data_IF_946684146287
#
_entry.id   IF_946684146287
#
_cell.length_a   1.000
_cell.length_b   1.000
_cell.length_c   1.000
_cell.angle_alpha   90.00
_cell.angle_beta   90.00
_cell.angle_gamma   90.00
#
_symmetry.space_group_name_H-M   'P 1'
#
loop_
_entity.id
_entity.type
_entity.pdbx_description
1 polymer ?
#
# COMPACT_ATOMS: atom_id res chain seq x y z
N UNK A 1 -38.29 -44.61 51.61
CA UNK A 1 -38.51 -43.28 51.61
C UNK A 1 -37.12 -42.59 51.26
N UNK A 2 -37.02 -42.23 50.14
CA UNK A 2 -37.75 -40.97 49.38
C UNK A 2 -37.23 -40.51 48.29
N UNK A 3 -38.04 -40.64 47.21
CA UNK A 3 -37.71 -39.80 45.94
C UNK A 3 -36.56 -39.45 45.13
N UNK A 4 -36.25 -40.45 43.95
CA UNK A 4 -35.29 -40.23 42.99
C UNK A 4 -36.63 -38.50 42.18
N UNK A 5 -36.30 -37.62 41.60
CA UNK A 5 -37.04 -36.69 41.09
C UNK A 5 -36.08 -36.54 39.82
N UNK A 6 -36.58 -36.66 38.66
CA UNK A 6 -36.19 -36.33 37.40
C UNK A 6 -36.22 -34.76 37.28
N UNK A 7 -35.72 -33.88 36.64
CA UNK A 7 -36.09 -32.72 35.94
C UNK A 7 -35.25 -32.40 34.80
N UNK A 8 -35.97 -32.62 33.67
CA UNK A 8 -36.58 -32.26 32.26
C UNK A 8 -35.18 -31.38 31.47
N UNK A 9 -35.16 -31.57 30.09
CA UNK A 9 -34.16 -30.88 29.34
C UNK A 9 -34.32 -29.77 28.76
N UNK A 10 -34.04 -28.82 28.92
CA UNK A 10 -33.78 -27.52 27.67
C UNK A 10 -33.12 -26.70 27.48
N UNK A 11 -33.30 -26.28 26.39
CA UNK A 11 -31.78 -25.90 25.31
C UNK A 11 -30.88 -25.07 25.67
N UNK A 12 -29.90 -25.73 24.93
CA UNK A 12 -28.94 -25.05 24.39
C UNK A 12 -28.44 -23.48 23.84
N UNK A 13 -28.86 -22.29 24.90
CA UNK A 13 -28.57 -21.23 24.16
C UNK A 13 -27.48 -20.62 23.76
N UNK A 14 -27.13 -20.47 22.78
CA UNK A 14 -26.16 -19.77 21.82
C UNK A 14 -26.13 -18.86 23.10
N UNK A 15 -24.50 -18.20 23.10
CA UNK A 15 -23.99 -17.06 23.69
C UNK A 15 -24.02 -16.11 22.36
N UNK A 16 -24.70 -15.06 22.39
CA UNK A 16 -24.87 -14.30 21.10
C UNK A 16 -23.30 -13.21 21.58
N UNK A 17 -22.98 -12.73 20.61
CA UNK A 17 -21.45 -11.52 20.73
C UNK A 17 -21.73 -10.86 21.82
N UNK A 18 -20.62 -10.63 22.18
CA UNK A 18 -20.14 -9.28 23.07
C UNK A 18 -20.60 -7.98 22.74
N UNK A 19 -21.44 -7.81 23.27
CA UNK A 19 -22.28 -6.25 23.29
C UNK A 19 -21.43 -5.38 24.26
N UNK A 20 -20.03 -5.08 23.28
CA UNK A 20 -19.29 -3.91 24.36
C UNK A 20 -20.35 -2.83 24.33
N UNK A 21 -21.28 -2.42 25.02
CA UNK A 21 -22.03 -1.16 25.56
C UNK A 21 -21.14 -0.02 25.64
N UNK A 22 -20.87 0.37 24.29
CA UNK A 22 -20.32 1.81 24.43
C UNK A 22 -20.87 2.51 25.52
N UNK A 23 -19.90 3.60 26.13
CA UNK A 23 -20.84 4.38 27.26
C UNK A 23 -21.77 5.31 26.40
N UNK A 24 -23.13 4.83 28.06
CA UNK A 24 -24.06 5.98 26.95
C UNK A 24 -24.21 7.33 27.57
N UNK A 25 -22.69 8.31 27.19
CA UNK A 25 -22.39 9.66 27.91
C UNK A 25 -21.80 10.46 26.61
N UNK A 26 -22.65 10.28 25.95
CA UNK A 26 -22.44 10.94 24.64
C UNK A 26 -23.16 12.21 24.42
N UNK A 27 -22.66 13.61 25.94
CA UNK A 27 -23.43 15.17 25.58
C UNK A 27 -22.99 15.50 24.75
N UNK A 28 -24.09 16.14 24.10
CA UNK A 28 -24.33 16.81 23.16
C UNK A 28 -23.27 17.91 23.48
N UNK A 29 -21.97 18.38 23.97
CA UNK A 29 -21.20 19.45 23.74
C UNK A 29 -21.04 19.32 22.44
N UNK A 30 -21.47 20.37 21.38
CA UNK A 30 -21.32 20.22 19.73
C UNK A 30 -19.20 19.75 19.79
N UNK A 31 -19.08 19.15 19.55
CA UNK A 31 -18.13 18.73 18.63
C UNK A 31 -17.26 20.20 18.12
N UNK A 32 -15.80 20.13 18.27
CA UNK A 32 -16.17 21.82 17.34
C UNK A 32 -15.13 21.56 16.02
N UNK A 33 -14.99 20.08 16.17
CA UNK A 33 -14.36 19.34 14.74
C UNK A 33 -15.74 19.85 13.22
N UNK A 34 -15.16 20.68 12.39
CA UNK A 34 -16.26 20.81 11.75
C UNK A 34 -16.60 19.58 10.74
N UNK A 35 -18.04 19.86 9.73
CA UNK A 35 -18.52 18.35 8.86
C UNK A 35 -17.96 19.23 8.04
N UNK A 36 -17.43 18.05 6.60
CA UNK A 36 -16.92 18.98 5.31
C UNK A 36 -18.30 18.36 4.52
N UNK A 37 -18.83 18.92 3.85
CA UNK A 37 -20.63 18.33 3.25
C UNK A 37 -19.57 18.86 2.05
N UNK A 38 -20.11 17.91 0.47
CA UNK A 38 -20.07 17.99 -0.10
C UNK A 38 -20.77 16.76 -1.30
N UNK A 39 -20.76 17.69 -2.78
CA UNK A 39 -22.30 16.87 -3.22
C UNK A 39 -20.95 16.33 -4.56
N UNK A 40 -22.12 15.45 -5.47
CA UNK A 40 -20.87 14.59 -6.20
C UNK A 40 -20.76 15.55 -7.50
N UNK A 41 -21.24 16.55 -7.78
CA UNK A 41 -21.35 18.10 -8.64
C UNK A 41 -20.19 18.44 -8.48
N UNK A 42 -19.72 18.64 -7.41
CA UNK A 42 -18.79 19.37 -6.93
C UNK A 42 -17.25 18.39 -6.95
N UNK A 43 -17.18 17.33 -7.26
CA UNK A 43 -16.32 16.30 -8.50
C UNK A 43 -15.20 17.54 -9.48
N UNK A 44 -14.19 17.49 -9.39
CA UNK A 44 -13.16 17.63 -10.61
C UNK A 44 -12.71 16.09 -11.22
N UNK A 45 -13.07 15.80 -12.71
CA UNK A 45 -12.66 14.46 -12.62
C UNK A 45 -11.34 14.66 -14.15
N UNK A 46 -11.25 16.30 -14.35
CA UNK A 46 -10.26 16.48 -15.04
C UNK A 46 -9.37 17.98 -14.65
N UNK A 47 -8.47 17.42 -13.71
CA UNK A 47 -7.41 19.00 -13.05
C UNK A 47 -7.26 19.84 -14.37
N UNK A 48 -7.39 19.34 -15.30
CA UNK A 48 -6.62 20.73 -16.19
C UNK A 48 -8.27 21.72 -17.26
N UNK A 49 -9.20 20.87 -17.22
CA UNK A 49 -10.11 21.56 -17.69
C UNK A 49 -10.50 22.66 -16.52
N UNK A 50 -11.12 23.80 -17.01
CA UNK A 50 -11.47 25.06 -16.42
C UNK A 50 -12.70 24.33 -15.43
N UNK A 51 -12.54 24.83 -14.06
CA UNK A 51 -13.89 24.98 -13.43
C UNK A 51 -14.69 25.62 -14.24
N UNK A 52 -16.04 25.38 -14.63
CA UNK A 52 -16.84 26.28 -14.89
C UNK A 52 -17.09 26.95 -13.48
N UNK A 53 -16.71 28.18 -13.34
CA UNK A 53 -17.35 29.19 -12.41
C UNK A 53 -19.02 28.83 -12.75
N UNK A 54 -19.51 28.43 -11.88
CA UNK A 54 -21.35 28.76 -11.46
C UNK A 54 -21.39 29.95 -11.22
N UNK A 55 -21.02 31.16 -11.51
CA UNK A 55 -21.25 32.39 -11.17
C UNK A 55 -22.54 32.71 -11.21
N UNK A 56 -23.52 31.50 -11.79
CA UNK A 56 -25.29 31.66 -11.74
C UNK A 56 -25.21 32.29 -10.87
N UNK A 57 -25.69 34.11 -10.27
CA UNK A 57 -25.88 34.74 -9.39
C UNK A 57 -26.87 33.45 -8.21
N UNK A 58 -26.63 33.04 -7.14
CA UNK A 58 -27.19 32.27 -6.45
C UNK A 58 -27.29 31.09 -5.82
N UNK A 59 -26.03 30.23 -6.82
CA UNK A 59 -25.19 29.52 -6.25
C UNK A 59 -24.34 29.27 -5.02
N UNK A 60 -24.21 28.22 -4.03
CA UNK A 60 -23.43 28.56 -2.62
C UNK A 60 -21.97 28.05 -3.76
N UNK A 61 -21.12 29.12 -3.86
CA UNK A 61 -19.83 28.30 -4.15
C UNK A 61 -19.39 27.38 -2.94
N UNK A 62 -18.38 26.31 -4.41
CA UNK A 62 -17.74 24.89 -3.64
C UNK A 62 -16.94 25.44 -2.45
N UNK A 63 -17.51 24.03 -1.93
CA UNK A 63 -16.33 24.19 -0.73
C UNK A 63 -14.74 23.59 -1.09
N UNK A 64 -14.04 24.11 -0.61
CA UNK A 64 -12.59 23.78 -1.51
C UNK A 64 -11.95 23.20 0.19
N UNK A 65 -12.00 22.06 -0.29
CA UNK A 65 -11.34 20.64 0.71
C UNK A 65 -9.99 21.11 1.13
N UNK A 66 -9.15 21.64 0.08
CA UNK A 66 -7.65 21.65 -0.02
C UNK A 66 -7.72 22.68 1.24
N UNK A 67 -7.92 24.28 0.98
CA UNK A 67 -7.98 24.85 2.17
C UNK A 67 -8.63 24.64 3.66
N UNK A 68 -9.30 24.25 3.42
CA UNK A 68 -9.70 23.38 4.68
C UNK A 68 -8.73 22.25 5.86
N UNK A 69 -8.55 21.83 4.61
CA UNK A 69 -7.34 20.33 5.27
C UNK A 69 -6.18 20.97 5.65
N UNK A 70 -5.56 22.33 4.90
CA UNK A 70 -4.70 23.09 5.06
C UNK A 70 -4.45 23.93 6.27
N UNK A 71 -5.79 24.54 6.84
CA UNK A 71 -6.07 25.68 7.86
C UNK A 71 -6.63 24.66 9.27
N UNK A 72 -6.98 23.42 9.36
CA UNK A 72 -7.08 22.30 10.12
C UNK A 72 -6.02 21.81 10.65
N UNK A 73 -5.00 21.32 9.48
CA UNK A 73 -3.47 21.23 10.05
C UNK A 73 -2.45 22.17 10.35
N UNK A 74 -2.70 23.11 10.19
CA UNK A 74 -2.28 24.21 11.02
C UNK A 74 -2.26 24.32 12.14
N UNK A 75 -3.88 24.47 12.46
CA UNK A 75 -4.42 24.62 13.83
C UNK A 75 -4.02 23.88 14.70
N UNK A 76 -3.74 22.11 14.17
CA UNK A 76 -3.66 21.23 14.73
C UNK A 76 -1.75 21.30 15.57
N UNK A 77 -0.83 21.92 14.58
CA UNK A 77 0.46 22.42 14.49
C UNK A 77 0.29 23.30 15.65
N UNK A 78 -0.64 24.55 15.53
CA UNK A 78 -0.28 24.93 16.72
C UNK A 78 -0.56 24.83 18.25
N UNK A 79 -1.16 23.58 18.02
CA UNK A 79 -1.81 22.80 18.98
C UNK A 79 -0.72 21.51 19.51
N UNK A 80 0.34 21.15 19.41
CA UNK A 80 1.65 20.49 19.58
C UNK A 80 1.20 19.03 19.16
N UNK A 81 0.22 18.94 17.94
CA UNK A 81 -0.40 17.78 17.90
C UNK A 81 0.73 16.64 16.85
N UNK A 82 1.79 17.04 16.92
CA UNK A 82 2.82 16.24 16.27
C UNK A 82 4.38 16.03 16.66
N UNK A 83 4.62 14.42 16.13
CA UNK A 83 5.63 14.23 17.47
C UNK A 83 7.11 15.02 17.19
N UNK A 84 7.18 15.73 16.26
CA UNK A 84 8.54 16.42 15.67
C UNK A 84 7.85 17.19 14.55
N UNK A 85 9.04 18.41 14.77
CA UNK A 85 8.89 19.34 13.27
C UNK A 85 9.15 18.91 12.32
N UNK A 86 8.99 19.23 10.88
CA UNK A 86 8.96 18.85 9.00
C UNK A 86 10.21 19.50 8.79
N UNK A 87 11.63 18.99 9.59
CA UNK A 87 13.18 19.82 8.81
C UNK A 87 13.25 18.53 7.79
N UNK A 88 12.76 18.61 6.56
CA UNK A 88 13.03 18.16 5.35
C UNK A 88 14.15 18.56 4.22
N UNK A 89 15.26 17.47 3.75
CA UNK A 89 15.62 17.97 2.92
C UNK A 89 15.63 17.01 1.86
N UNK A 90 15.45 17.32 0.47
CA UNK A 90 14.99 16.31 -0.93
C UNK A 90 16.40 16.27 -2.07
N UNK A 91 16.20 15.40 -2.64
CA UNK A 91 16.82 15.03 -3.92
C UNK A 91 16.20 14.62 -4.76
N UNK A 92 16.64 14.67 -6.04
CA UNK A 92 16.45 13.60 -7.43
C UNK A 92 17.88 12.54 -7.25
N UNK A 93 16.96 10.81 -7.54
CA UNK A 93 17.87 10.19 -7.40
C UNK A 93 17.92 10.10 -8.87
N UNK A 94 19.09 10.34 -10.20
CA UNK A 94 18.92 10.40 -11.46
C UNK A 94 19.46 8.65 -11.90
N UNK A 95 18.24 9.01 -13.14
CA UNK A 95 18.32 7.16 -13.61
C UNK A 95 16.79 6.49 -14.42
N UNK A 96 16.93 5.39 -14.35
CA UNK A 96 15.98 5.05 -15.38
C UNK A 96 14.50 5.62 -14.82
N UNK A 97 14.09 5.70 -13.62
CA UNK A 97 12.72 5.54 -12.63
C UNK A 97 12.96 7.15 -12.54
N UNK A 98 14.18 8.28 -12.27
CA UNK A 98 13.44 9.37 -11.81
C UNK A 98 13.02 9.47 -10.58
N UNK A 99 13.95 8.64 -9.62
CA UNK A 99 13.15 8.78 -8.17
C UNK A 99 13.52 10.25 -7.30
N UNK A 100 12.49 10.15 -6.76
CA UNK A 100 12.75 11.38 -5.39
C UNK A 100 12.79 10.97 -4.15
N UNK A 101 13.82 11.43 -3.11
CA UNK A 101 13.95 11.23 -1.73
C UNK A 101 13.98 12.41 -1.02
N UNK A 102 13.17 12.31 -0.18
CA UNK A 102 13.21 13.21 1.28
C UNK A 102 14.11 12.59 2.54
N UNK A 103 14.85 13.03 2.83
CA UNK A 103 15.33 13.13 4.58
C UNK A 103 14.61 13.57 5.72
N UNK A 104 14.19 12.77 6.65
CA UNK A 104 13.44 13.15 7.47
C UNK A 104 14.02 12.41 8.89
N UNK A 105 15.10 12.43 9.48
CA UNK A 105 15.92 12.12 10.37
C UNK A 105 15.02 11.79 12.00
N UNK A 106 14.35 12.88 12.11
CA UNK A 106 13.49 12.55 13.23
C UNK A 106 12.07 12.10 13.07
N UNK A 107 11.83 12.16 11.88
CA UNK A 107 10.75 10.83 12.00
C UNK A 107 11.27 9.18 11.96
N UNK A 108 12.54 9.24 11.47
CA UNK A 108 13.51 8.05 11.78
C UNK A 108 13.52 7.46 13.38
N UNK A 109 13.78 8.50 13.93
CA UNK A 109 14.19 8.47 15.66
C UNK A 109 12.09 8.48 16.22
N UNK A 110 12.11 9.05 16.03
CA UNK A 110 10.46 9.53 16.59
C UNK A 110 9.37 8.95 16.58
N UNK A 111 9.11 8.19 15.38
CA UNK A 111 8.06 7.28 14.86
C UNK A 111 7.93 6.75 15.39
N UNK A 112 6.58 6.14 16.37
CA UNK A 112 6.23 5.21 16.83
C UNK A 112 6.98 3.19 15.87
N UNK A 113 7.54 2.44 16.61
CA UNK A 113 7.83 1.36 16.23
C UNK A 113 6.18 0.54 15.50
N UNK A 114 6.16 -0.13 14.63
CA UNK A 114 4.89 -0.72 13.57
C UNK A 114 4.78 -1.57 13.96
N UNK A 115 3.89 -2.22 14.38
CA UNK A 115 3.48 -3.07 15.57
C UNK A 115 3.58 -4.09 14.37
N UNK A 116 3.73 -5.79 14.58
CA UNK A 116 3.78 -6.92 13.93
C UNK A 116 2.74 -7.79 14.05
N UNK A 117 3.09 -8.70 12.57
CA UNK A 117 1.68 -8.97 11.89
C UNK A 117 2.14 -9.99 11.02
N UNK A 118 1.04 -11.13 10.83
CA UNK A 118 1.67 -12.50 11.03
C UNK A 118 0.78 -13.33 8.90
N UNK A 119 -0.49 -12.17 9.16
CA UNK A 119 -1.97 -12.54 7.64
C UNK A 119 -1.83 -10.52 7.73
N UNK A 120 -2.23 -10.69 6.79
CA UNK A 120 -3.00 -9.81 5.99
C UNK A 120 -4.35 -9.24 6.76
N UNK A 121 -5.48 -10.34 7.41
CA UNK A 121 -6.30 -10.05 7.77
C UNK A 121 -6.20 -11.07 9.24
N UNK A 122 -5.47 -9.87 9.60
CA UNK A 122 -5.74 -9.58 11.46
C UNK A 122 -6.77 -9.00 12.21
N UNK A 123 -7.77 -9.41 13.29
CA UNK A 123 -8.73 -9.41 13.67
C UNK A 123 -8.20 -8.05 14.21
N UNK A 124 -8.90 -6.95 14.19
CA UNK A 124 -9.00 -5.64 15.07
C UNK A 124 -8.71 -5.88 16.67
N UNK A 125 -7.89 -5.63 16.97
CA UNK A 125 -7.56 -5.61 19.00
C UNK A 125 -7.82 -3.91 19.30
N UNK A 126 -9.02 -3.77 20.36
CA UNK A 126 -9.28 -2.78 21.44
C UNK A 126 -8.28 -1.95 22.24
N UNK A 127 -7.66 -3.00 22.31
CA UNK A 127 -6.50 -3.03 23.78
C UNK A 127 -5.01 -2.56 23.41
N UNK A 128 -4.78 -2.92 21.52
CA UNK A 128 -3.87 -1.84 20.85
C UNK A 128 -4.19 -0.71 20.75
N UNK A 129 -2.92 -0.02 20.13
CA UNK A 129 -3.01 1.60 19.76
C UNK A 129 -4.24 1.32 18.69
N UNK A 130 -4.89 2.45 18.49
CA UNK A 130 -5.88 3.00 17.84
C UNK A 130 -6.07 4.19 17.55
N UNK A 131 -7.00 4.47 16.50
CA UNK A 131 -7.38 5.91 16.24
C UNK A 131 -8.57 6.28 17.02
N UNK A 132 -9.73 5.30 17.64
CA UNK A 132 -10.41 5.61 18.69
C UNK A 132 -9.97 6.67 19.49
N UNK A 133 -8.79 6.20 19.95
CA UNK A 133 -8.12 6.94 21.09
C UNK A 133 -7.79 8.60 21.20
N UNK A 134 -7.24 8.95 19.46
CA UNK A 134 -7.33 10.28 18.96
C UNK A 134 -8.26 11.47 19.89
N UNK A 135 -6.98 12.31 20.35
CA UNK A 135 -7.67 13.63 21.33
C UNK A 135 -8.45 14.59 19.78
N UNK A 136 -9.40 15.21 19.92
CA UNK A 136 -10.53 15.98 19.58
C UNK A 136 -9.48 17.13 18.79
N UNK A 137 -8.21 17.29 19.39
CA UNK A 137 -7.48 18.45 18.60
C UNK A 137 -6.65 17.83 17.39
N UNK A 138 -6.58 16.28 17.14
CA UNK A 138 -5.91 15.24 16.13
C UNK A 138 -6.99 15.09 14.82
N UNK A 139 -8.01 15.62 15.40
CA UNK A 139 -9.59 15.31 14.37
C UNK A 139 -9.44 16.67 13.58
N UNK A 140 -9.22 16.93 12.37
CA UNK A 140 -9.34 17.90 11.46
C UNK A 140 -10.85 18.09 11.23
N UNK A 141 -11.59 17.41 10.42
CA UNK A 141 -13.15 16.60 10.15
C UNK A 141 -13.73 15.54 9.75
N UNK A 142 -15.07 15.85 9.50
CA UNK A 142 -15.70 14.78 9.08
C UNK A 142 -16.16 14.78 7.70
N UNK A 143 -16.36 14.02 7.04
CA UNK A 143 -16.62 14.00 5.39
C UNK A 143 -18.17 13.52 5.74
N UNK A 144 -19.10 14.17 4.91
CA UNK A 144 -20.11 13.92 4.26
C UNK A 144 -20.66 14.18 2.70
N UNK A 145 -21.50 13.11 2.10
CA UNK A 145 -21.79 13.34 0.62
C UNK A 145 -23.12 13.52 0.88
N UNK A 146 -24.00 15.00 0.44
CA UNK A 146 -25.40 15.34 1.08
C UNK A 146 -25.93 14.01 -0.30
N UNK A 147 -25.62 14.38 -1.58
CA UNK A 147 -26.59 13.91 -3.07
C UNK A 147 -26.50 12.24 -2.95
N UNK A 148 -25.56 12.06 -2.60
CA UNK A 148 -24.82 10.56 -2.47
C UNK A 148 -24.46 9.75 -1.41
N UNK A 149 -25.56 9.34 -0.31
CA UNK A 149 -24.76 9.30 1.19
C UNK A 149 -24.46 8.17 1.20
N UNK A 150 -22.50 8.35 1.68
CA UNK A 150 -21.45 7.42 2.55
C UNK A 150 -22.24 6.30 2.92
N UNK A 151 -23.01 6.76 3.77
CA UNK A 151 -23.59 5.40 5.03
C UNK A 151 -24.98 6.01 5.43
N UNK A 152 -25.89 5.67 5.35
CA UNK A 152 -27.25 5.41 6.05
C UNK A 152 -27.45 5.51 7.43
N UNK A 153 -26.53 5.32 8.15
CA UNK A 153 -26.16 4.94 9.88
C UNK A 153 -25.64 6.61 10.18
N UNK A 154 -26.64 6.98 10.79
CA UNK A 154 -26.24 8.29 11.46
C UNK A 154 -24.75 8.75 12.18
N UNK A 155 -24.60 7.40 13.02
CA UNK A 155 -23.61 7.48 14.03
C UNK A 155 -22.11 7.02 13.11
N UNK A 156 -22.37 6.39 12.06
CA UNK A 156 -21.32 6.02 10.95
C UNK A 156 -20.09 7.68 10.86
N UNK A 157 -18.97 7.85 11.24
CA UNK A 157 -18.39 8.95 11.09
C UNK A 157 -16.75 7.95 10.33
N UNK A 158 -16.49 8.63 9.19
CA UNK A 158 -15.65 9.00 8.04
C UNK A 158 -14.98 10.45 8.34
N UNK A 159 -13.62 10.30 9.13
CA UNK A 159 -12.77 11.14 9.86
C UNK A 159 -11.53 11.52 8.87
N UNK A 160 -11.28 12.60 8.79
CA UNK A 160 -9.81 13.15 8.61
C UNK A 160 -9.34 13.37 9.72
N UNK A 161 -7.95 12.96 10.00
CA UNK A 161 -7.41 13.27 10.86
C UNK A 161 -5.52 13.45 10.77
N UNK A 162 -5.41 14.62 11.42
CA UNK A 162 -3.74 14.69 11.47
C UNK A 162 -2.83 13.43 11.63
N UNK A 163 -1.62 13.40 10.64
CA UNK A 163 -1.23 12.28 10.98
C UNK A 163 0.35 13.04 11.71
N UNK A 164 0.23 12.31 13.50
CA UNK A 164 0.94 12.50 13.96
C UNK A 164 2.66 12.68 14.42
N UNK A 165 3.07 11.56 13.06
CA UNK A 165 4.30 11.80 12.68
C UNK A 165 4.16 11.80 10.99
N UNK A 166 4.20 13.21 10.44
CA UNK A 166 4.23 13.48 8.89
C UNK A 166 4.99 13.37 8.77
N UNK A 167 4.96 12.83 6.71
CA UNK A 167 5.93 12.82 6.04
C UNK A 167 6.36 14.07 5.50
N UNK A 168 5.07 15.22 5.08
CA UNK A 168 4.91 15.97 4.25
C UNK A 168 3.91 17.35 5.01
N UNK A 169 4.46 18.50 5.18
CA UNK A 169 3.38 19.49 5.37
C UNK A 169 1.92 19.05 5.34
N UNK A 170 0.99 18.77 5.81
CA UNK A 170 -0.48 18.69 5.51
C UNK A 170 -0.90 16.72 5.77
N UNK A 171 0.21 16.32 5.73
CA UNK A 171 -0.29 14.90 5.82
C UNK A 171 -0.90 14.54 6.90
N UNK A 172 -2.27 13.83 6.27
CA UNK A 172 -2.79 13.78 7.32
C UNK A 172 -3.96 11.75 7.10
N UNK A 173 -4.57 11.46 8.07
CA UNK A 173 -4.64 10.35 7.79
C UNK A 173 -6.29 10.20 7.34
N UNK A 174 -6.96 9.29 5.95
CA UNK A 174 -8.38 9.34 6.04
C UNK A 174 -8.45 7.70 6.70
N UNK A 175 -9.52 8.06 7.66
CA UNK A 175 -10.07 7.05 8.32
C UNK A 175 -11.88 6.75 8.62
N UNK A 176 -11.63 6.08 7.59
CA UNK A 176 -13.53 5.26 7.62
C UNK A 176 -14.18 4.31 8.25
N UNK A 177 -15.18 5.16 8.39
CA UNK A 177 -16.37 4.27 9.69
C UNK A 177 -15.18 4.37 10.85
N UNK A 178 -14.45 5.26 11.89
CA UNK A 178 -13.75 5.04 13.26
C UNK A 178 -14.60 4.37 14.18
N UNK A 179 -15.75 4.45 13.94
CA UNK A 179 -16.54 3.74 15.34
C UNK A 179 -16.82 1.98 15.23
N UNK A 180 -16.65 1.55 13.79
CA UNK A 180 -16.75 0.14 13.83
C UNK A 180 -15.63 -0.60 13.97
N UNK A 181 -14.01 -0.19 13.81
CA UNK A 181 -13.37 -0.52 14.31
C UNK A 181 -12.53 -1.69 13.64
N UNK A 182 -12.65 -0.88 12.42
CA UNK A 182 -12.44 -2.28 10.93
C UNK A 182 -10.93 -2.92 10.93
N UNK A 183 -10.59 -3.86 10.43
CA UNK A 183 -8.85 -4.45 10.89
C UNK A 183 -8.42 -3.57 9.36
N UNK A 184 -7.18 -3.27 9.03
CA UNK A 184 -6.61 -2.19 8.09
C UNK A 184 -6.47 -3.24 6.55
N UNK A 185 -7.70 -3.25 6.51
CA UNK A 185 -8.59 -4.33 4.82
C UNK A 185 -9.51 -2.93 4.30
N UNK A 186 -8.63 -2.46 2.89
CA UNK A 186 -9.19 -2.06 2.45
C UNK A 186 -10.98 -2.25 2.16
N UNK A 187 -11.38 -1.20 2.50
CA UNK A 187 -13.09 -1.60 1.83
C UNK A 187 -13.62 -0.78 0.83
N UNK A 188 -14.68 -1.08 0.46
CA UNK A 188 -15.49 -0.36 -0.24
C UNK A 188 -15.94 1.22 -0.01
N UNK A 189 -15.87 1.28 1.31
CA UNK A 189 -16.40 2.67 1.80
C UNK A 189 -15.04 3.03 1.87
N UNK A 190 -13.92 2.62 2.44
CA UNK A 190 -12.73 3.25 2.49
C UNK A 190 -11.90 3.89 0.80
N UNK A 191 -12.08 3.09 -0.45
CA UNK A 191 -12.30 3.27 -1.77
C UNK A 191 -13.41 4.20 -1.92
N UNK A 192 -13.94 4.54 -1.45
CA UNK A 192 -15.25 5.73 -2.00
C UNK A 192 -15.03 7.08 -1.63
N UNK A 193 -14.02 6.94 -0.53
CA UNK A 193 -13.94 8.27 0.12
C UNK A 193 -12.82 8.43 -0.60
N UNK A 194 -11.73 7.86 -0.83
CA UNK A 194 -10.30 8.03 -1.60
C UNK A 194 -10.41 8.58 -2.14
N UNK A 195 -11.79 7.98 -3.15
CA UNK A 195 -12.27 8.59 -4.79
C UNK A 195 -12.51 9.90 -4.46
N UNK A 196 -13.59 9.81 -4.04
CA UNK A 196 -14.25 11.21 -3.22
C UNK A 196 -13.11 12.56 -3.10
N UNK A 197 -12.30 12.00 -2.54
CA UNK A 197 -11.87 13.17 -1.65
C UNK A 197 -10.87 13.28 -3.17
N UNK A 198 -10.29 12.63 -3.62
CA UNK A 198 -9.51 13.14 -4.70
C UNK A 198 -9.71 13.83 -5.79
N UNK A 199 -11.49 13.33 -6.26
CA UNK A 199 -11.89 14.59 -6.85
C UNK A 199 -11.88 15.88 -6.12
N UNK A 200 -12.21 15.94 -5.08
CA UNK A 200 -12.61 16.99 -4.48
C UNK A 200 -10.87 18.11 -4.18
N UNK A 201 -10.11 17.78 -4.29
CA UNK A 201 -9.28 18.39 -4.18
C UNK A 201 -8.37 18.42 -5.33
N UNK A 202 -8.31 20.00 -5.65
CA UNK A 202 -8.14 20.41 -7.01
C UNK A 202 -6.26 20.77 -6.87
N UNK A 203 -5.45 19.94 -6.85
CA UNK A 203 -4.28 19.77 -6.72
C UNK A 203 -3.30 18.39 -7.19
N UNK A 204 -2.08 18.70 -8.26
CA UNK A 204 -1.61 17.58 -8.96
C UNK A 204 -0.83 16.60 -8.20
N UNK A 205 -0.24 17.30 -6.67
CA UNK A 205 0.77 16.99 -6.24
C UNK A 205 0.12 16.15 -4.89
N UNK A 206 -1.14 16.04 -4.91
CA UNK A 206 -1.94 15.23 -3.38
C UNK A 206 -2.15 14.12 -4.00
N UNK A 207 -2.08 13.08 -2.69
CA UNK A 207 -1.67 11.82 -3.40
C UNK A 207 -2.70 10.82 -2.09
N UNK A 208 -3.21 9.90 -1.94
CA UNK A 208 -3.75 8.57 -0.97
C UNK A 208 -3.01 7.35 -1.14
N UNK A 209 -2.89 7.05 0.07
CA UNK A 209 -2.42 6.01 0.26
C UNK A 209 -2.43 4.88 1.18
N UNK A 210 -2.26 3.69 0.91
CA UNK A 210 -2.65 2.60 1.29
C UNK A 210 -1.78 1.22 1.76
N UNK A 211 -1.52 1.16 3.09
CA UNK A 211 -0.46 -0.14 3.26
C UNK A 211 -1.04 -1.23 3.71
N UNK A 212 -1.09 -2.37 3.55
CA UNK A 212 -2.08 -3.62 3.98
C UNK A 212 -1.01 -4.30 5.38
N UNK A 213 -1.53 -4.88 6.42
CA UNK A 213 -0.58 -5.15 7.01
C UNK A 213 0.83 -6.19 7.01
N UNK A 214 0.86 -6.92 6.07
CA UNK A 214 2.05 -7.12 5.73
C UNK A 214 2.60 -6.62 4.28
N UNK A 215 2.50 -5.20 4.18
CA UNK A 215 2.75 -3.91 3.18
C UNK A 215 3.01 -2.98 3.78
N UNK A 216 3.65 -3.23 4.71
CA UNK A 216 4.18 -2.13 5.63
C UNK A 216 2.95 -0.86 6.32
N UNK A 217 2.08 -1.35 6.57
CA UNK A 217 1.14 -0.64 7.50
C UNK A 217 1.73 -1.02 9.16
N UNK A 218 1.33 0.31 9.76
CA UNK A 218 2.01 0.35 11.18
C UNK A 218 1.21 0.08 12.41
N UNK A 219 -0.50 -0.19 12.03
CA UNK A 219 -1.36 -0.20 12.87
C UNK A 219 -2.88 -0.74 12.17
N UNK A 220 -2.96 -1.65 13.01
CA UNK A 220 -4.62 -2.68 13.05
C UNK A 220 -5.66 -1.86 13.05
N UNK A 221 -5.91 -0.57 12.10
CA UNK A 221 -7.25 -0.33 12.32
C UNK A 221 -7.32 1.14 10.82
N UNK A 222 -8.21 0.38 10.32
CA UNK A 222 -8.49 0.27 8.68
C UNK A 222 -8.31 2.37 8.46
N UNK A 223 -7.19 2.73 7.77
CA UNK A 223 -7.04 4.20 7.28
C UNK A 223 -5.76 4.05 6.16
N UNK A 224 -5.93 5.38 5.50
CA UNK A 224 -5.48 5.70 4.28
C UNK A 224 -4.57 6.85 4.66
N UNK A 225 -3.57 7.00 4.17
CA UNK A 225 -2.60 8.06 4.35
C UNK A 225 -3.31 9.12 3.44
N UNK A 226 -3.41 10.51 3.16
CA UNK A 226 -3.34 11.62 2.21
C UNK A 226 -2.20 12.43 2.46
N UNK A 227 -1.64 12.69 1.25
CA UNK A 227 0.08 13.93 1.25
C UNK A 227 -0.01 14.91 0.56
N UNK A 228 0.57 15.78 0.24
CA UNK A 228 0.80 16.20 -0.62
C UNK A 228 2.54 15.66 -0.92
N UNK A 229 3.28 15.53 -2.29
CA UNK A 229 4.35 15.06 -2.47
C UNK A 229 4.85 16.51 -3.31
N UNK A 230 6.36 16.80 -3.19
CA UNK A 230 6.84 18.33 -3.96
C UNK A 230 7.11 17.65 -5.26
N UNK A 231 7.14 16.07 -5.66
CA UNK A 231 7.47 15.85 -7.09
C UNK A 231 6.55 15.00 -7.59
N UNK A 232 6.33 15.07 -8.84
CA UNK A 232 5.60 13.96 -9.65
C UNK A 232 6.37 12.93 -10.16
N UNK A 233 5.47 11.42 -9.30
CA UNK A 233 6.09 10.61 -9.36
C UNK A 233 5.97 10.25 -11.34
N UNK A 234 7.32 9.64 -11.66
CA UNK A 234 7.24 9.50 -12.98
C UNK A 234 6.45 8.11 -13.48
N UNK A 235 6.34 7.58 -12.28
CA UNK A 235 5.13 6.00 -12.80
C UNK A 235 3.84 6.92 -13.53
N UNK A 236 3.36 8.17 -13.29
CA UNK A 236 2.48 8.40 -14.23
C UNK A 236 2.27 9.00 -15.63
N UNK A 237 3.78 8.80 -16.03
CA UNK A 237 4.82 8.96 -17.40
C UNK A 237 4.47 7.60 -18.35
N UNK A 238 4.18 6.34 -17.53
CA UNK A 238 4.46 5.35 -17.71
C UNK A 238 3.96 4.73 -19.14
N UNK A 239 3.90 4.13 -19.79
CA UNK A 239 3.10 3.14 -20.72
C UNK A 239 2.81 1.91 -20.18
N UNK A 240 1.51 1.42 -20.09
CA UNK A 240 1.36 0.35 -19.56
C UNK A 240 0.56 -0.52 -20.96
N UNK A 241 0.09 -1.89 -19.76
CA UNK A 241 -0.31 -2.72 -20.83
C UNK A 241 -1.64 -3.04 -20.18
N UNK A 242 -2.90 -3.88 -21.36
CA UNK A 242 -3.84 -3.86 -20.77
C UNK A 242 -3.81 -5.46 -20.29
N UNK A 243 -4.76 -5.37 -19.18
CA UNK A 243 -5.02 -6.98 -18.58
C UNK A 243 -5.64 -7.95 -19.60
N UNK A 244 -5.04 -8.98 -20.17
CA UNK A 244 -5.87 -9.39 -21.08
C UNK A 244 -7.00 -9.30 -21.94
N UNK A 245 -8.24 -8.92 -22.37
CA UNK A 245 -8.94 -8.87 -23.13
C UNK A 245 -10.19 -7.91 -22.12
N UNK A 246 -9.89 -7.07 -20.47
CA UNK A 246 -10.19 -6.37 -19.95
C UNK A 246 -10.22 -4.83 -20.29
N UNK A 247 -11.40 -4.30 -20.49
CA UNK A 247 -11.48 -2.83 -20.43
C UNK A 247 -10.85 -2.18 -19.05
N UNK A 248 -10.18 -1.07 -19.69
CA UNK A 248 -9.59 0.10 -18.51
C UNK A 248 -9.28 -0.68 -17.45
N UNK A 249 -8.33 -1.95 -17.42
CA UNK A 249 -7.23 -2.48 -16.30
C UNK A 249 -5.82 -2.74 -17.10
N UNK A 250 -4.83 -2.29 -16.09
CA UNK A 250 -3.65 -2.72 -16.70
C UNK A 250 -2.80 -2.65 -15.88
N UNK A 251 -1.44 -3.10 -16.59
CA UNK A 251 -0.83 -3.75 -15.89
C UNK A 251 0.48 -3.10 -15.98
N UNK A 252 2.05 -2.98 -15.04
CA UNK A 252 3.31 -2.45 -15.58
C UNK A 252 3.97 -3.50 -14.83
N UNK A 253 5.36 -4.21 -15.43
CA UNK A 253 6.21 -5.01 -14.80
C UNK A 253 7.47 -3.97 -15.02
N UNK A 254 8.50 -4.78 -14.00
CA UNK A 254 9.87 -4.18 -14.26
C UNK A 254 10.29 -5.26 -16.04
N UNK A 255 11.04 -4.38 -16.25
CA UNK A 255 11.99 -3.03 -16.00
C UNK A 255 10.67 -1.76 -16.45
N UNK A 256 9.63 -1.54 -17.25
CA UNK A 256 9.12 -0.83 -17.11
C UNK A 256 9.03 0.22 -15.58
N UNK A 257 8.71 -0.54 -14.72
CA UNK A 257 8.54 0.49 -13.79
C UNK A 257 9.51 -0.26 -12.54
N UNK A 258 9.69 0.44 -11.25
CA UNK A 258 9.70 -0.18 -10.09
C UNK A 258 9.78 -1.79 -9.70
N UNK A 259 8.60 -2.01 -9.95
CA UNK A 259 7.67 -3.23 -9.20
C UNK A 259 6.46 -3.38 -10.52
N UNK A 260 6.15 -4.53 -9.66
CA UNK A 260 5.01 -4.77 -10.55
C UNK A 260 3.46 -4.38 -10.24
N UNK A 261 2.75 -3.42 -11.01
CA UNK A 261 1.40 -2.75 -10.54
C UNK A 261 0.23 -3.11 -11.53
N UNK A 262 -1.04 -3.20 -10.84
CA UNK A 262 -2.46 -2.74 -11.14
C UNK A 262 -2.90 -1.78 -11.30
N UNK A 263 -3.11 -1.28 -12.50
CA UNK A 263 -3.56 -0.01 -12.42
C UNK A 263 -5.30 0.45 -13.31
N UNK A 264 -6.04 0.77 -12.60
CA UNK A 264 -7.40 1.73 -12.43
C UNK A 264 -7.40 2.92 -13.17
N UNK A 265 -7.79 3.81 -13.72
CA UNK A 265 -8.52 5.18 -14.45
C UNK A 265 -9.67 5.31 -14.58
N UNK A 266 -10.06 6.94 -13.58
CA UNK A 266 -11.30 6.83 -13.68
C UNK A 266 -11.55 8.09 -14.76
N UNK A 267 -11.80 8.29 -15.65
CA UNK A 267 -11.69 8.97 -17.43
C UNK A 267 -12.68 9.77 -16.93
N UNK A 268 -13.84 8.90 -16.56
CA UNK A 268 -15.70 10.06 -16.66
C UNK A 268 -16.19 9.72 -15.55
N UNK A 269 -17.33 10.14 -14.93
CA UNK A 269 -17.93 10.12 -13.82
C UNK A 269 -19.10 8.83 -14.07
N UNK A 270 -19.39 8.80 -15.29
CA UNK A 270 -20.15 7.54 -15.55
C UNK A 270 -19.38 6.05 -15.54
N UNK A 271 -18.08 6.60 -15.23
CA UNK A 271 -17.24 4.95 -14.94
C UNK A 271 -17.07 4.86 -13.54
N UNK A 272 -17.57 6.31 -12.58
CA UNK A 272 -17.05 6.15 -11.21
C UNK A 272 -17.18 4.81 -10.40
N UNK A 273 -18.36 4.45 -10.71
CA UNK A 273 -19.35 3.08 -10.21
C UNK A 273 -18.23 1.51 -10.42
N UNK A 274 -18.15 1.64 -11.96
CA UNK A 274 -17.18 0.63 -12.31
C UNK A 274 -15.87 0.62 -11.54
N UNK A 275 -14.92 1.84 -11.64
CA UNK A 275 -13.45 1.91 -11.24
C UNK A 275 -13.61 1.78 -9.84
N UNK A 276 -14.76 2.14 -8.94
CA UNK A 276 -14.51 1.54 -7.54
C UNK A 276 -14.93 0.41 -7.59
N UNK A 277 -15.84 -0.42 -8.43
CA UNK A 277 -16.11 -2.22 -7.83
C UNK A 277 -15.24 -2.87 -8.67
N UNK A 278 -14.34 -2.38 -9.77
CA UNK A 278 -12.69 -2.81 -10.30
C UNK A 278 -11.53 -2.74 -9.27
N UNK A 279 -11.55 -1.70 -8.87
CA UNK A 279 -10.53 -1.26 -7.49
C UNK A 279 -10.68 -2.51 -6.48
N UNK A 280 -12.22 -2.36 -5.89
CA UNK A 280 -12.89 -2.94 -4.46
C UNK A 280 -12.48 -4.62 -4.55
N UNK A 281 -13.04 -5.08 -6.10
CA UNK A 281 -12.26 -7.03 -6.69
C UNK A 281 -10.89 -6.87 -6.66
N UNK A 282 -10.36 -5.83 -7.05
CA UNK A 282 -8.95 -6.11 -7.21
C UNK A 282 -7.96 -6.73 -5.52
N UNK A 283 -8.36 -5.20 -4.52
CA UNK A 283 -8.06 -5.54 -3.57
C UNK A 283 -8.53 -6.31 -2.55
N UNK A 284 -9.85 -6.88 -2.67
CA UNK A 284 -10.72 -8.05 -1.80
C UNK A 284 -9.89 -9.44 -2.86
N UNK A 285 -10.01 -9.60 -4.07
CA UNK A 285 -8.91 -11.15 -4.23
C UNK A 285 -7.32 -11.18 -3.62
N UNK A 286 -6.81 -10.10 -3.48
CA UNK A 286 -5.46 -9.91 -3.37
C UNK A 286 -5.38 -10.55 -1.40
N UNK A 287 -6.47 -9.78 -0.82
CA UNK A 287 -6.69 -10.07 0.22
C UNK A 287 -7.24 -11.62 0.50
N UNK A 288 -7.92 -11.89 -0.53
CA UNK A 288 -8.12 -13.38 -0.01
C UNK A 288 -6.91 -14.29 -0.46
N UNK A 289 -5.99 -14.24 -1.33
CA UNK A 289 -5.12 -14.59 -1.56
C UNK A 289 -4.02 -14.63 -0.61
N UNK A 290 -4.06 -14.09 0.49
CA UNK A 290 -3.15 -13.44 1.55
C UNK A 290 -2.13 -13.11 0.73
N UNK A 291 -2.26 -12.13 -0.16
CA UNK A 291 -0.93 -11.39 -1.04
C UNK A 291 -1.15 -10.03 -0.50
N UNK A 292 0.19 -9.47 0.02
CA UNK A 292 0.23 -7.94 0.33
C UNK A 292 0.25 -7.12 -0.74
N UNK A 293 -0.34 -5.74 -0.65
CA UNK A 293 -0.53 -4.73 -1.44
C UNK A 293 -0.37 -3.51 -0.76
N UNK A 294 0.08 -2.98 -1.78
CA UNK A 294 -0.11 -1.23 -1.28
C UNK A 294 -1.11 -0.34 -2.54
N UNK A 295 -1.85 0.56 -2.32
CA UNK A 295 -2.44 1.33 -3.15
C UNK A 295 -1.90 2.77 -3.19
N UNK A 296 -1.87 3.56 -4.23
CA UNK A 296 -0.96 4.64 -4.57
C UNK A 296 -2.39 5.16 -5.31
N UNK A 297 -3.21 6.20 -4.81
CA UNK A 297 -4.13 6.99 -5.87
C UNK A 297 -3.82 8.05 -5.94
N UNK A 298 -3.59 9.08 -7.22
CA UNK A 298 -2.93 10.29 -7.69
C UNK A 298 -3.94 11.12 -8.49
N UNK A 299 -3.71 12.05 -8.95
CA UNK A 299 -3.96 12.21 -10.42
C UNK A 299 -2.73 12.29 -11.45
N UNK A 300 -3.05 11.68 -12.65
CA UNK A 300 -2.63 11.39 -13.54
C UNK A 300 -2.88 11.56 -15.37
N UNK A 301 -1.64 11.77 -16.33
CA UNK A 301 -2.48 11.89 -17.17
C UNK A 301 -3.30 10.51 -17.95
N UNK A 302 -3.52 10.67 -18.92
CA UNK A 302 -4.42 9.61 -19.79
C UNK A 302 -3.34 8.12 -19.80
N UNK A 303 -3.65 7.10 -18.86
CA UNK A 303 -2.68 5.66 -19.84
C UNK A 303 -2.55 5.68 -20.54
N UNK A 304 -1.44 5.40 -21.25
CA UNK A 304 -1.09 4.97 -22.64
C UNK A 304 -0.63 3.35 -22.70
N UNK A 305 -1.25 2.83 -23.88
CA UNK A 305 -0.78 1.43 -24.06
C UNK A 305 0.03 1.35 -25.06
N UNK A 306 0.17 2.52 -26.17
CA UNK A 306 1.16 2.57 -27.74
C UNK A 306 1.81 3.76 -27.40
N UNK A 307 3.10 3.74 -27.77
CA UNK A 307 3.86 4.92 -28.16
C UNK A 307 5.36 4.37 -27.00
N UNK A 308 6.04 5.36 -26.82
CA UNK A 308 7.58 5.30 -25.83
C UNK A 308 6.90 4.72 -24.55
N UNK A 309 7.70 4.52 -24.01
CA UNK A 309 7.79 3.80 -22.74
C UNK A 309 7.74 4.76 -21.59
N UNK A 310 8.12 5.49 -21.66
CA UNK A 310 7.71 6.96 -20.66
C UNK A 310 7.54 8.04 -21.72
N UNK A 311 6.54 9.10 -21.00
CA UNK A 311 6.48 10.41 -21.84
C UNK A 311 5.79 10.88 -20.83
N UNK A 312 6.66 12.63 -20.70
CA UNK A 312 6.06 13.53 -19.87
C UNK A 312 4.90 14.61 -20.50
N UNK A 313 4.08 14.56 -20.04
CA UNK A 313 3.38 16.19 -20.28
C UNK A 313 3.94 17.50 -19.97
N UNK A 314 5.32 17.64 -20.40
CA UNK A 314 5.52 19.51 -20.66
C UNK A 314 4.78 20.02 -20.94
N UNK A 315 4.28 20.26 -21.86
CA UNK A 315 2.84 20.93 -21.90
C UNK A 315 2.00 21.86 -21.01
N UNK A 316 1.46 20.38 -19.95
CA UNK A 316 0.79 20.37 -19.32
C UNK A 316 -0.75 20.86 -19.66
N UNK A 317 -1.15 20.50 -21.39
CA UNK A 317 -2.46 20.08 -21.80
C UNK A 317 -3.33 18.77 -21.80
N UNK A 318 -2.60 17.76 -21.13
CA UNK A 318 -3.38 16.33 -20.73
C UNK A 318 -3.87 16.78 -19.83
N UNK A 319 -5.04 15.52 -19.75
CA UNK A 319 -6.24 15.70 -18.55
C UNK A 319 -5.32 15.06 -17.62
N UNK A 320 -6.07 15.66 -16.30
CA UNK A 320 -5.02 14.81 -14.95
C UNK A 320 -6.65 14.12 -14.63
N UNK A 321 -6.63 12.79 -13.99
CA UNK A 321 -7.47 12.08 -13.60
C UNK A 321 -7.44 11.05 -12.65
N UNK A 322 -7.95 10.46 -12.18
CA UNK A 322 -8.21 10.02 -10.71
C UNK A 322 -7.15 8.32 -11.40
N UNK A 323 -6.26 8.09 -11.20
CA UNK A 323 -5.35 7.02 -11.57
C UNK A 323 -5.56 6.26 -9.93
N UNK A 324 -5.86 4.68 -9.59
CA UNK A 324 -5.28 4.03 -8.55
C UNK A 324 -4.64 3.22 -9.43
N UNK A 325 -3.34 2.93 -8.85
CA UNK A 325 -2.51 1.86 -8.82
C UNK A 325 -1.83 1.18 -7.46
N UNK A 326 -2.31 -0.18 -8.02
CA UNK A 326 -2.20 -1.43 -6.92
C UNK A 326 -1.01 -2.26 -6.93
N UNK A 327 -0.37 -2.14 -5.59
CA UNK A 327 1.09 -2.73 -5.86
C UNK A 327 1.14 -4.26 -5.40
N UNK A 328 0.76 -5.13 -5.55
CA UNK A 328 0.95 -6.75 -5.12
C UNK A 328 2.33 -6.91 -4.91
N UNK A 329 2.81 -7.28 -3.65
CA UNK A 329 4.23 -7.55 -2.91
C UNK A 329 4.66 -8.61 -2.42
N UNK A 330 5.34 -9.09 -2.06
CA UNK A 330 6.21 -9.72 -1.33
C UNK A 330 5.94 -9.40 0.11
N UNK A 331 5.08 -10.47 1.09
CA UNK A 331 4.51 -10.23 2.42
C UNK A 331 5.93 -9.97 3.37
N UNK A 332 5.71 -9.12 4.03
CA UNK A 332 6.69 -8.25 4.94
C UNK A 332 6.72 -9.09 6.18
N UNK A 333 6.88 -10.40 6.41
CA UNK A 333 6.82 -10.45 7.51
C UNK A 333 8.29 -11.02 8.21
N UNK A 334 8.48 -10.66 9.41
CA UNK A 334 9.75 -10.50 10.62
C UNK A 334 9.81 -9.22 10.63
N UNK A 335 10.60 -8.87 11.80
CA UNK A 335 10.93 -7.61 12.15
C UNK A 335 12.58 -7.32 11.41
N UNK A 336 12.30 -6.20 10.10
CA UNK A 336 13.53 -5.97 9.42
C UNK A 336 13.85 -4.57 10.62
N UNK A 337 15.27 -4.26 10.84
CA UNK A 337 16.17 -3.35 11.50
C UNK A 337 15.60 -1.99 10.52
N UNK A 338 15.02 -0.74 10.52
CA UNK A 338 15.22 0.09 9.64
C UNK A 338 16.56 0.51 9.21
N UNK A 339 16.90 -0.39 7.82
CA UNK A 339 18.32 0.08 7.63
C UNK A 339 18.34 1.63 6.39
N UNK A 340 17.51 1.73 5.50
CA UNK A 340 17.69 2.77 4.48
C UNK A 340 15.94 3.54 4.84
N UNK A 341 15.21 2.93 4.10
CA UNK A 341 13.75 3.43 4.03
C UNK A 341 12.58 1.91 4.18
N UNK A 342 11.39 2.27 4.01
CA UNK A 342 10.70 1.13 4.11
C UNK A 342 9.68 0.91 2.79
N UNK A 343 9.81 -0.06 1.58
CA UNK A 343 9.05 -0.11 0.82
C UNK A 343 7.09 -0.19 0.93
N UNK A 344 7.23 0.98 1.50
CA UNK A 344 5.86 1.43 1.14
C UNK A 344 4.98 2.02 -0.13
N UNK A 345 3.73 2.57 0.02
CA UNK A 345 2.76 2.71 -1.13
C UNK A 345 3.69 3.77 -1.81
N UNK A 346 4.08 5.39 -0.87
CA UNK A 346 4.79 5.88 -1.73
C UNK A 346 6.22 5.67 -1.99
N UNK A 347 6.55 4.90 -1.35
CA UNK A 347 8.45 4.67 -2.26
C UNK A 347 7.62 3.93 -3.29
N UNK A 348 7.02 2.71 -3.03
CA UNK A 348 6.26 1.91 -5.14
C UNK A 348 6.31 2.83 -5.73
N UNK A 349 5.65 4.29 -5.68
CA UNK A 349 5.51 4.87 -6.72
C UNK A 349 6.68 6.12 -6.66
N UNK A 350 7.83 6.12 -6.65
CA UNK A 350 9.00 6.36 -6.73
C UNK A 350 9.18 8.05 -5.77
N UNK A 351 8.59 7.89 -4.67
CA UNK A 351 8.64 9.15 -3.84
C UNK A 351 9.24 8.33 -2.65
N UNK A 352 10.67 8.23 -2.61
CA UNK A 352 11.44 7.45 -1.20
C UNK A 352 11.43 8.82 -0.36
N UNK A 353 11.54 7.85 0.95
CA UNK A 353 11.96 8.33 2.53
C UNK A 353 13.43 8.33 2.54
N UNK A 354 14.08 8.53 3.55
CA UNK A 354 15.36 8.24 4.36
C UNK A 354 15.50 8.82 5.42
N UNK A 355 15.62 7.82 6.31
CA UNK A 355 15.92 8.27 7.60
C UNK A 355 17.40 8.44 8.21
N UNK A 356 18.37 8.94 7.61
CA UNK A 356 19.50 8.72 7.55
C UNK A 356 20.50 9.54 7.21
N UNK A 357 21.08 10.74 7.41
CA UNK A 357 21.46 11.72 6.38
C UNK A 357 22.99 10.59 5.68
N UNK A 358 23.54 9.53 6.08
CA UNK A 358 24.31 8.96 5.35
C UNK A 358 23.73 8.17 4.50
N UNK A 359 22.85 7.14 4.30
CA UNK A 359 22.41 7.07 3.21
C UNK A 359 21.28 8.10 2.78
N UNK A 360 21.06 8.95 2.68
CA UNK A 360 20.55 10.03 1.75
C UNK A 360 21.53 10.73 1.14
N UNK A 361 22.84 10.90 1.85
CA UNK A 361 23.81 11.13 0.64
C UNK A 361 24.50 10.12 -0.28
N UNK A 362 24.32 8.81 0.21
CA UNK A 362 25.14 7.85 -0.34
C UNK A 362 24.32 7.07 -1.47
N UNK A 363 22.97 7.43 -1.18
CA UNK A 363 21.89 7.05 -2.64
C UNK A 363 21.69 7.37 -3.45
N UNK A 364 22.05 6.37 -4.47
CA UNK A 364 21.45 6.40 -5.81
C UNK A 364 20.71 5.45 -6.21
N UNK A 365 20.19 6.01 -7.16
CA UNK A 365 18.79 5.02 -7.70
C UNK A 365 18.78 3.38 -7.98
N UNK A 366 20.11 2.60 -8.47
CA UNK A 366 19.96 1.64 -8.33
C UNK A 366 20.45 1.18 -6.84
N UNK A 367 20.68 1.48 -6.01
CA UNK A 367 20.75 1.02 -4.81
C UNK A 367 19.38 1.06 -4.28
N UNK A 368 18.53 1.98 -4.78
CA UNK A 368 17.07 2.10 -4.07
C UNK A 368 16.33 0.89 -4.52
N UNK A 369 16.41 0.72 -6.46
CA UNK A 369 15.71 -0.19 -7.02
C UNK A 369 16.06 -2.09 -6.00
N UNK A 370 17.32 -2.12 -5.69
CA UNK A 370 17.89 -3.32 -5.40
C UNK A 370 17.09 -3.41 -3.92
N UNK A 371 17.10 -2.07 -2.74
CA UNK A 371 16.09 -2.53 -2.11
C UNK A 371 14.68 -2.49 -2.20
N UNK A 372 14.04 -2.09 -3.19
CA UNK A 372 12.78 -2.60 -3.42
C UNK A 372 12.39 -3.74 -4.17
N UNK A 373 12.98 -4.47 -5.06
CA UNK A 373 13.27 -5.53 -5.27
C UNK A 373 13.54 -6.48 -4.49
N UNK A 374 14.48 -6.83 -3.58
CA UNK A 374 14.37 -7.58 -2.40
C UNK A 374 13.25 -7.79 -1.36
N UNK A 375 12.59 -6.46 -0.81
CA UNK A 375 12.05 -6.51 0.11
C UNK A 375 10.18 -6.16 -0.43
N UNK A 376 9.76 -5.95 -1.70
CA UNK A 376 8.83 -5.50 -1.84
C UNK A 376 8.15 -6.64 -3.46
N UNK A 377 9.33 -6.47 -4.71
CA UNK A 377 9.17 -6.87 -5.77
C UNK A 377 8.59 -8.59 -5.48
N UNK A 378 7.81 -8.83 -6.02
CA UNK A 378 6.96 -10.34 -6.49
C UNK A 378 7.65 -11.04 -7.72
N UNK A 379 8.09 -11.94 -7.72
CA UNK A 379 8.64 -12.28 -8.82
C UNK A 379 7.40 -12.23 -10.50
N UNK A 380 8.19 -12.27 -11.60
CA UNK A 380 7.38 -11.80 -12.68
C UNK A 380 6.29 -13.06 -12.71
N UNK A 381 6.31 -14.29 -12.84
CA UNK A 381 5.47 -15.84 -12.93
C UNK A 381 4.29 -15.62 -11.97
N UNK A 382 4.80 -15.09 -10.65
CA UNK A 382 3.82 -14.77 -9.41
C UNK A 382 2.92 -14.29 -9.68
N UNK A 383 3.43 -12.82 -10.34
CA UNK A 383 2.45 -11.67 -10.73
C UNK A 383 1.52 -12.11 -11.52
N UNK A 384 2.00 -12.98 -13.04
CA UNK A 384 1.26 -12.70 -14.16
C UNK A 384 0.19 -14.12 -13.50
N UNK A 385 0.49 -15.08 -12.29
CA UNK A 385 -0.42 -15.54 -12.45
C UNK A 385 -1.85 -14.79 -11.74
N UNK A 386 -1.12 -13.83 -10.58
CA UNK A 386 -1.91 -12.95 -9.56
C UNK A 386 -3.12 -12.51 -10.71
N UNK A 387 -2.10 -11.76 -11.58
CA UNK A 387 -3.01 -10.97 -12.64
C UNK A 387 -4.33 -11.63 -13.60
N UNK A 388 -3.33 -12.76 -14.14
CA UNK A 388 -4.66 -13.51 -14.71
C UNK A 388 -5.28 -14.64 -13.88
N UNK A 389 -5.49 -14.40 -12.88
CA UNK A 389 -6.75 -15.30 -11.87
C UNK A 389 -7.14 -13.86 -11.40
N UNK A 390 -7.08 -12.88 -11.47
CA UNK A 390 -7.78 -11.41 -11.22
C UNK A 390 -8.44 -10.89 -12.54
N UNK A 391 -8.19 -11.51 -13.56
CA UNK A 391 -8.70 -11.31 -14.81
C UNK A 391 -10.22 -12.00 -15.35
N UNK A 392 -9.79 -12.99 -15.05
CA UNK A 392 -10.53 -14.45 -14.93
C UNK A 392 -11.52 -14.17 -14.00
N UNK A 393 -11.32 -13.60 -12.58
CA UNK A 393 -12.25 -13.29 -11.77
C UNK A 393 -13.22 -12.15 -12.20
N UNK A 394 -12.61 -11.26 -13.13
CA UNK A 394 -13.56 -10.24 -13.30
C UNK A 394 -14.62 -10.14 -14.30
N UNK A 395 -13.70 -10.87 -15.04
CA UNK A 395 -14.57 -11.97 -16.12
C UNK A 395 -16.16 -12.65 -16.06
N UNK A 396 -15.21 -12.86 -14.68
CA UNK A 396 -16.60 -14.20 -13.86
C UNK A 396 -16.09 -15.53 -14.97
N UNK A 397 -15.15 -16.02 -15.54
CA UNK A 397 -14.31 -17.10 -15.76
C UNK A 397 -14.25 -17.82 -14.72
N UNK A 398 -13.97 -19.12 -14.51
CA UNK A 398 -13.06 -19.94 -13.96
C UNK A 398 -11.92 -19.82 -13.60
N UNK A 399 -11.13 -19.75 -12.09
CA UNK A 399 -10.07 -19.74 -12.49
C UNK A 399 -9.11 -20.45 -12.89
N UNK A 400 -8.07 -19.97 -13.54
CA UNK A 400 -7.30 -20.64 -14.28
C UNK A 400 -7.03 -20.48 -15.45
N UNK A 401 -8.39 -20.40 -16.44
CA UNK A 401 -8.52 -20.29 -17.74
C UNK A 401 -8.04 -19.37 -18.56
N UNK A 402 -7.60 -18.17 -18.00
CA UNK A 402 -6.63 -17.19 -18.92
C UNK A 402 -5.27 -18.02 -19.27
N UNK A 403 -4.79 -18.90 -17.92
CA UNK A 403 -3.40 -19.45 -18.26
C UNK A 403 -2.96 -20.07 -19.40
N UNK A 404 -4.22 -21.09 -19.53
CA UNK A 404 -3.90 -22.15 -20.75
C UNK A 404 -4.19 -21.59 -22.15
N UNK A 405 -4.58 -20.35 -22.42
CA UNK A 405 -4.38 -19.23 -23.77
C UNK A 405 -3.01 -18.60 -23.88
N UNK A 406 -2.29 -18.62 -22.62
CA UNK A 406 -1.38 -18.22 -22.66
C UNK A 406 0.13 -18.81 -23.08
N UNK A 407 0.19 -20.48 -22.66
CA UNK A 407 0.77 -21.31 -22.68
C UNK A 407 1.08 -21.40 -24.48
N UNK A 408 -0.59 -21.92 -25.10
CA UNK A 408 -0.44 -22.18 -26.45
C UNK A 408 -0.07 -20.82 -27.26
N UNK A 409 -0.21 -19.37 -27.06
CA UNK A 409 0.73 -18.64 -27.44
C UNK A 409 2.29 -18.76 -27.47
N UNK A 410 3.18 -19.86 -26.37
CA UNK A 410 4.45 -19.29 -26.10
C UNK A 410 4.93 -20.97 -27.04
N UNK A 411 4.10 -22.36 -27.35
CA UNK A 411 3.88 -23.41 -27.99
C UNK A 411 3.95 -23.32 -29.03
N UNK A 412 3.22 -22.40 -29.39
CA UNK A 412 3.27 -21.60 -30.81
C UNK A 412 4.57 -21.15 -31.73
N UNK A 413 5.50 -20.39 -30.63
CA UNK A 413 6.81 -20.03 -31.11
C UNK A 413 7.78 -21.18 -31.18
N UNK A 414 7.98 -22.07 -31.20
CA UNK A 414 8.72 -23.09 -31.75
C UNK A 414 8.63 -23.29 -32.94
N UNK A 415 10.05 -22.68 -33.39
CA UNK A 415 10.27 -22.69 -35.06
C UNK A 415 10.62 -23.99 -34.97
N UNK A 416 10.62 -25.03 -36.37
CA UNK A 416 11.09 -26.38 -36.17
C UNK A 416 12.97 -25.75 -36.29
N UNK A 417 13.47 -24.78 -37.29
CA UNK A 417 14.69 -23.92 -37.03
C UNK A 417 15.56 -23.80 -35.74
N UNK A 418 14.26 -24.13 -34.06
CA UNK A 418 15.21 -23.86 -32.97
C UNK A 418 15.44 -25.19 -32.56
N UNK A 419 14.80 -26.03 -32.74
CA UNK A 419 14.76 -27.62 -32.34
C UNK A 419 16.09 -28.35 -33.15
N UNK A 420 16.41 -27.85 -34.34
CA UNK A 420 17.32 -28.46 -34.89
C UNK A 420 18.81 -27.77 -34.58
N UNK A 421 18.63 -26.53 -33.42
CA UNK A 421 19.68 -25.66 -33.07
C UNK A 421 19.96 -26.41 -31.89
N UNK A 422 19.22 -27.31 -30.92
CA UNK A 422 18.87 -27.77 -29.98
C UNK A 422 19.78 -29.32 -30.20
N UNK A 423 19.50 -30.03 -31.28
CA UNK A 423 20.35 -31.10 -31.82
C UNK A 423 21.90 -30.96 -32.51
N UNK A 424 22.11 -29.91 -32.74
CA UNK A 424 23.41 -29.43 -33.32
C UNK A 424 24.22 -29.38 -31.92
N UNK A 425 23.90 -29.01 -30.82
CA UNK A 425 24.66 -28.94 -29.92
C UNK A 425 24.65 -29.57 -28.90
N UNK A 426 24.10 -30.79 -28.87
CA UNK A 426 24.59 -31.88 -28.40
C UNK A 426 25.70 -33.15 -28.74
N UNK A 427 26.08 -33.03 -29.57
CA UNK A 427 27.25 -33.89 -30.78
C UNK A 427 28.63 -32.77 -30.07
N UNK A 428 28.43 -32.31 -29.25
CA UNK A 428 29.80 -31.35 -28.81
C UNK A 428 29.89 -31.83 -27.75
N UNK A 429 29.92 -32.83 -27.17
CA UNK A 429 30.40 -33.33 -25.97
C UNK A 429 31.82 -33.78 -25.72
N UNK A 430 32.76 -33.69 -25.13
CA UNK A 430 34.39 -34.19 -25.44
C UNK A 430 33.97 -35.20 -24.63
N UNK A 431 34.39 -36.49 -24.74
CA UNK A 431 34.59 -37.60 -23.79
C UNK A 431 35.80 -37.56 -22.98
N UNK A 432 35.47 -37.29 -21.54
CA UNK A 432 36.69 -37.49 -20.65
C UNK A 432 37.02 -39.26 -20.52
N UNK A 433 38.19 -39.75 -20.40
CA UNK A 433 38.67 -41.60 -20.46
C UNK A 433 37.83 -42.03 -18.81
N UNK A 434 37.58 -42.90 -18.79
CA UNK A 434 37.47 -44.04 -17.73
C UNK A 434 38.51 -44.14 -16.80
N UNK A 435 38.52 -43.32 -15.27
CA UNK A 435 39.38 -44.69 -14.42
C UNK A 435 37.86 -44.97 -13.70
N UNK A 436 38.02 -46.61 -13.49
CA UNK A 436 37.02 -46.98 -12.90
C UNK A 436 37.89 -47.69 -11.19
N UNK A 437 36.82 -47.83 -9.59
CA UNK A 437 36.77 -48.57 -8.84
C UNK A 437 35.64 -48.92 -8.41
N UNK A 438 35.39 -50.15 -8.56
CA UNK A 438 34.98 -51.00 -7.80
C UNK A 438 34.81 -51.02 -6.88
N UNK A 439 33.57 -50.78 -5.80
CA UNK A 439 33.52 -51.30 -4.65
C UNK A 439 32.04 -51.12 -3.96
N UNK A 440 31.82 -52.93 -3.94
CA UNK A 440 30.50 -53.53 -3.14
C UNK A 440 30.65 -52.77 -1.79
N UNK A 441 29.20 -53.48 -1.45
CA UNK A 441 28.18 -52.87 0.15
C UNK A 441 28.88 -53.50 1.00
N UNK A 442 29.31 -53.58 2.00
CA UNK A 442 29.00 -53.84 3.57
C UNK A 442 28.39 -53.55 4.68
N UNK A 443 27.30 -53.63 5.27
CA UNK A 443 26.64 -52.91 6.91
C UNK A 443 28.14 -53.48 7.94
N UNK A 444 27.77 -52.74 8.92
CA UNK A 444 28.87 -52.50 10.38
C UNK A 444 28.43 -51.76 10.98
N UNK A 445 28.27 -51.88 12.41
CA UNK A 445 27.52 -51.40 13.47
C UNK A 445 28.84 -51.33 14.92
N UNK A 446 28.32 -50.07 15.50
CA UNK A 446 29.34 -50.10 16.85
C UNK A 446 30.53 -49.27 16.96
N UNK A 447 30.78 -48.25 17.75
CA UNK A 447 30.88 -48.06 19.17
C UNK A 447 32.03 -46.95 19.74
N UNK A 448 30.86 -46.02 20.78
CA UNK A 448 31.81 -44.96 21.70
C UNK A 448 33.31 -44.67 21.55
N UNK A 449 33.74 -43.40 21.62
CA UNK A 449 34.44 -42.80 23.17
C UNK A 449 34.73 -41.56 22.78
N UNK A 450 33.78 -40.41 22.87
CA UNK A 450 34.52 -39.65 24.57
C UNK A 450 35.70 -39.04 24.45
N UNK A 451 35.77 -37.59 25.15
CA UNK A 451 37.27 -36.49 25.81
C UNK A 451 36.94 -36.25 24.41
N UNK A 452 37.41 -34.33 24.98
CA UNK A 452 37.15 -33.87 26.12
C UNK A 452 38.16 -32.63 25.66
N UNK A 453 37.31 -31.08 26.67
CA UNK A 453 38.04 -30.50 27.03
C UNK A 453 38.86 -29.26 26.30
N UNK A 454 38.86 -28.29 26.01
CA UNK A 454 39.51 -26.68 26.61
C UNK A 454 39.28 -26.02 25.95
N UNK A 455 38.54 -24.84 26.94
CA UNK A 455 38.15 -23.30 26.47
C UNK A 455 39.41 -22.72 27.01
N UNK A 456 39.39 -21.25 25.72
CA UNK A 456 39.93 -20.06 26.54
C UNK A 456 39.07 -19.14 26.15
N UNK A 457 38.79 -18.36 26.96
CA UNK A 457 38.26 -17.05 27.47
C UNK A 457 39.41 -15.62 27.28
N UNK A 458 39.27 -14.52 26.45
CA UNK A 458 40.22 -13.89 26.80
C UNK A 458 39.45 -12.65 27.67
N UNK A 459 39.61 -11.74 28.48
CA UNK A 459 38.95 -10.89 28.70
C UNK A 459 39.77 -9.38 29.44
N UNK A 460 39.68 -8.43 29.15
CA UNK A 460 39.93 -7.26 29.47
C UNK A 460 41.44 -6.90 29.80
N UNK A 461 42.29 -5.70 28.97
CA UNK A 461 42.72 -4.57 30.50
C UNK A 461 42.66 -3.53 29.82
N UNK A 462 42.25 -2.71 30.85
CA UNK A 462 42.12 -1.07 30.45
C UNK A 462 43.50 -0.49 30.70
N UNK A 463 43.45 0.55 30.16
CA UNK A 463 44.53 1.86 30.81
C UNK A 463 43.97 3.27 30.06
N UNK A 464 43.61 4.26 30.78
CA UNK A 464 44.16 4.94 31.79
C UNK A 464 44.74 6.30 31.08
N UNK A 465 44.57 7.50 31.44
CA UNK A 465 45.34 8.54 31.16
C UNK A 465 44.54 10.01 30.54
N UNK A 466 44.44 10.94 31.11
CA UNK A 466 44.80 12.55 31.46
C UNK A 466 44.46 12.93 29.74
N UNK A 467 44.54 14.59 29.67
CA UNK A 467 44.27 15.48 31.12
C UNK A 467 43.54 16.80 30.52
N UNK A 468 42.63 17.46 30.91
CA UNK A 468 42.40 18.64 31.40
C UNK A 468 42.22 19.61 30.55
N UNK A 469 41.33 20.89 30.01
CA UNK A 469 41.41 22.03 30.85
C UNK A 469 39.42 22.26 30.30
#
# INVERSE_FOLDING_TARGET
MREIVMLGTSPRTQRSASSVQLPADYTTHASTVPIFHYRTKDFIVDLRKPIESSSSKGQPERADLKELLHSRWQEAKSRNAFNYGLNCMYKLLEGQYNLSMQLNVERGELRRKPMRFKHIREPFNPLRWNFTKLNENEIMLYLRCEDRPITSDPLDRHVIAVNASPLERDHSLIIPSINKCLPQVLTKTAIRLATDIMLLVADDSFNILFNSLLGQASVNHLHMHCLYWPYESDLINRRFEHLNDLANVYIIEPPNWLCSAIAFQLTSLDEYDTFRSNLTRCVEFLTEQNQAHNVFITRAQPIRTNGPVQEEDRARIRPQLVTAYVFPRVNASGAKPPTNFNPAANELAGCLTSYTIRFFESANEQSCVRIIEEEAQLESVVFQKLALDFSDLLSNRPLGSSHCSHNNALEDLTSPEIDELRDSFQTFTPHSPNVGSARRSRSGSAEKEQSGILRSKFTFAQDTGMQFL
#
